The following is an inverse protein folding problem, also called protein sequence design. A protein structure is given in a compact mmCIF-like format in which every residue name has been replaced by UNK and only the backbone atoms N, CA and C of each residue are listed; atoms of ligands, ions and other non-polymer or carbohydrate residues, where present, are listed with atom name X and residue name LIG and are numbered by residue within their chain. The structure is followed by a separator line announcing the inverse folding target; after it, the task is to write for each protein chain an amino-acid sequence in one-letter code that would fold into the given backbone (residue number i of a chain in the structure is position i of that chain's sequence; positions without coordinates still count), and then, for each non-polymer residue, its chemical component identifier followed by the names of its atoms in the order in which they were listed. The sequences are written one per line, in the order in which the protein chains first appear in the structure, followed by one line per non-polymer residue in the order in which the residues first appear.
data_IF_699025621743
#
_entry.id   IF_699025621743
#
_cell.length_a   1.000
_cell.length_b   1.000
_cell.length_c   1.000
_cell.angle_alpha   90.00
_cell.angle_beta   90.00
_cell.angle_gamma   90.00
#
_symmetry.space_group_name_H-M   'P 1'
#
loop_
_entity.id
_entity.type
_entity.pdbx_description
1 polymer ?
#
# COMPACT_ATOMS: atom_id res chain seq x y z
N UNK A 1 30.63 4.55 19.71
CA UNK A 1 31.09 4.96 18.22
C UNK A 1 30.51 5.98 17.99
N UNK A 2 31.46 7.26 17.23
CA UNK A 2 31.01 8.17 16.78
C UNK A 2 30.22 8.38 15.10
N UNK A 3 29.25 9.09 14.98
CA UNK A 3 28.63 9.52 13.80
C UNK A 3 28.61 10.95 14.11
N UNK A 4 29.35 10.96 12.51
CA UNK A 4 29.13 12.43 12.02
C UNK A 4 27.51 13.10 11.48
N UNK A 5 27.01 14.17 12.14
CA UNK A 5 25.90 13.90 10.93
C UNK A 5 25.40 15.78 11.51
N UNK A 6 25.22 16.48 10.34
CA UNK A 6 24.60 17.92 10.29
C UNK A 6 25.92 18.41 10.66
N UNK A 7 27.31 18.62 10.75
CA UNK A 7 28.46 18.72 11.58
C UNK A 7 28.72 18.99 12.59
N UNK A 8 28.18 17.86 13.52
CA UNK A 8 28.10 17.27 14.64
C UNK A 8 28.30 16.03 14.81
N UNK A 9 29.28 15.63 16.09
CA UNK A 9 30.00 14.53 16.27
C UNK A 9 28.91 13.84 17.56
N UNK A 10 28.17 12.78 17.22
CA UNK A 10 27.21 12.16 17.68
C UNK A 10 27.78 10.50 18.38
N UNK A 11 28.08 10.59 19.85
CA UNK A 11 28.16 9.67 20.34
C UNK A 11 27.13 8.65 21.12
N UNK A 12 27.12 7.70 20.43
CA UNK A 12 26.87 6.25 20.86
C UNK A 12 27.03 5.01 21.19
N UNK A 13 26.51 3.87 22.00
CA UNK A 13 26.73 2.65 22.48
C UNK A 13 26.67 1.78 21.08
N UNK A 14 25.43 2.00 20.39
CA UNK A 14 25.33 1.12 18.98
C UNK A 14 24.66 2.14 18.00
N UNK A 15 24.69 1.95 17.22
CA UNK A 15 24.18 2.55 15.54
C UNK A 15 22.86 1.73 14.30
N UNK A 16 21.58 2.22 14.51
CA UNK A 16 20.94 1.23 14.04
C UNK A 16 20.97 1.92 12.65
N UNK A 17 21.39 1.28 11.41
CA UNK A 17 21.07 1.53 9.59
C UNK A 17 20.33 1.06 9.40
N UNK A 18 19.45 1.86 9.01
CA UNK A 18 17.60 1.56 8.40
C UNK A 18 17.34 2.70 7.20
N UNK A 19 18.61 2.69 6.00
CA UNK A 19 18.32 3.18 5.07
C UNK A 19 17.64 2.86 4.07
N UNK A 20 17.30 1.45 4.08
CA UNK A 20 16.20 0.61 3.04
C UNK A 20 16.93 -0.41 2.53
N UNK A 21 16.63 -1.32 1.92
CA UNK A 21 17.62 -2.61 1.30
C UNK A 21 17.55 -2.56 -0.45
N UNK A 22 18.36 -3.28 -0.64
CA UNK A 22 18.88 -3.81 -2.08
C UNK A 22 18.27 -4.89 -2.97
N UNK A 23 18.24 -5.46 -3.73
CA UNK A 23 17.73 -6.64 -4.81
C UNK A 23 19.19 -7.43 -4.37
N UNK A 24 19.02 -8.75 -3.69
CA UNK A 24 20.26 -9.58 -3.49
C UNK A 24 20.62 -10.30 -4.41
N UNK A 25 21.44 -9.93 -6.17
CA UNK A 25 21.30 -10.90 -7.20
C UNK A 25 22.48 -10.71 -7.50
N UNK A 26 23.59 -10.65 -6.68
CA UNK A 26 25.28 -10.95 -7.21
C UNK A 26 25.27 -12.59 -6.62
N UNK A 27 26.63 -12.71 -7.71
CA UNK A 27 26.72 -13.86 -7.70
C UNK A 27 25.80 -15.49 -8.17
N UNK A 28 24.32 -15.24 -8.61
CA UNK A 28 23.11 -16.14 -9.13
C UNK A 28 23.55 -16.70 -10.50
N UNK A 29 24.65 -16.09 -11.20
CA UNK A 29 24.64 -16.59 -12.70
C UNK A 29 23.63 -16.12 -13.57
N UNK A 30 23.16 -15.02 -13.68
CA UNK A 30 21.89 -14.42 -13.88
C UNK A 30 22.35 -14.25 -15.77
N UNK A 31 23.65 -13.15 -15.97
CA UNK A 31 24.13 -12.99 -17.02
C UNK A 31 24.63 -14.28 -17.71
N UNK A 32 25.02 -15.86 -17.53
CA UNK A 32 25.01 -17.19 -18.07
C UNK A 32 23.91 -17.60 -18.71
N UNK A 33 22.46 -17.45 -18.50
CA UNK A 33 21.16 -17.83 -18.48
C UNK A 33 20.99 -16.49 -18.98
N UNK A 34 21.20 -15.20 -19.44
CA UNK A 34 20.41 -14.52 -19.97
C UNK A 34 19.55 -13.13 -19.41
N UNK A 35 19.23 -13.82 -18.19
CA UNK A 35 18.70 -12.85 -17.61
C UNK A 35 19.09 -11.40 -17.41
N UNK A 36 17.83 -10.63 -17.59
CA UNK A 36 18.51 -8.91 -17.63
C UNK A 36 18.09 -8.49 -16.04
N UNK A 37 19.14 -8.13 -16.14
CA UNK A 37 19.16 -6.83 -14.56
C UNK A 37 19.41 -5.29 -14.95
N UNK A 38 18.05 -4.83 -13.81
CA UNK A 38 18.40 -2.96 -13.82
C UNK A 38 18.65 -2.58 -12.96
N UNK A 39 19.72 -1.96 -11.92
CA UNK A 39 19.90 -1.27 -10.58
C UNK A 39 20.25 -2.51 -9.91
N UNK A 40 20.60 -3.86 -9.96
CA UNK A 40 20.40 -4.95 -9.55
C UNK A 40 19.29 -5.70 -9.46
N UNK A 41 18.41 -5.22 -9.88
CA UNK A 41 16.50 -5.71 -9.67
C UNK A 41 16.63 -6.43 -11.19
N UNK A 42 16.10 -7.94 -10.73
CA UNK A 42 15.77 -8.53 -11.81
C UNK A 42 14.49 -8.44 -12.86
N UNK A 43 14.85 -7.48 -14.22
CA UNK A 43 13.49 -7.33 -14.72
C UNK A 43 12.49 -8.30 -15.49
N UNK A 44 11.54 -8.21 -14.73
CA UNK A 44 10.25 -8.94 -14.94
C UNK A 44 9.13 -8.22 -15.36
N UNK A 45 8.14 -8.97 -16.62
CA UNK A 45 7.26 -8.24 -17.23
C UNK A 45 5.96 -8.40 -16.04
N UNK A 46 4.25 -8.12 -16.47
CA UNK A 46 3.85 -8.07 -15.80
C UNK A 46 2.84 -9.50 -14.89
N UNK A 47 3.50 -10.54 -15.38
CA UNK A 47 3.30 -12.09 -14.79
C UNK A 47 4.35 -12.41 -14.59
N UNK A 48 5.51 -11.37 -14.15
CA UNK A 48 6.38 -12.01 -13.16
C UNK A 48 7.44 -12.90 -13.98
N UNK A 49 7.63 -12.66 -15.58
CA UNK A 49 8.21 -13.65 -16.72
C UNK A 49 9.38 -12.71 -16.81
N UNK A 50 10.63 -13.75 -16.23
CA UNK A 50 11.98 -12.53 -17.14
C UNK A 50 12.50 -12.65 -18.75
N UNK A 51 13.15 -11.89 -18.59
CA UNK A 51 13.72 -11.97 -20.48
C UNK A 51 13.46 -13.19 -20.88
N UNK A 52 14.02 -14.50 -20.02
CA UNK A 52 14.49 -15.98 -20.45
C UNK A 52 12.47 -16.52 -20.17
N UNK A 53 12.09 -17.01 -21.09
CA UNK A 53 10.64 -17.44 -20.80
C UNK A 53 10.43 -18.57 -19.90
N UNK A 54 11.11 -19.50 -19.57
CA UNK A 54 11.14 -20.42 -18.11
C UNK A 54 11.84 -19.74 -16.88
N UNK A 55 12.01 -18.65 -16.94
CA UNK A 55 12.38 -18.27 -15.74
C UNK A 55 11.60 -17.22 -15.08
N UNK A 56 11.01 -16.85 -13.50
CA UNK A 56 10.45 -16.41 -13.04
C UNK A 56 10.81 -15.55 -11.99
N UNK A 57 10.93 -14.50 -11.04
CA UNK A 57 11.22 -13.82 -10.73
C UNK A 57 10.32 -12.92 -9.38
N UNK A 58 10.01 -13.39 -8.45
CA UNK A 58 9.05 -12.56 -7.50
C UNK A 58 9.66 -12.28 -6.30
N UNK A 59 9.16 -11.36 -5.58
CA UNK A 59 9.44 -10.33 -4.55
C UNK A 59 10.46 -9.38 -4.60
N UNK A 60 11.25 -9.23 -3.39
CA UNK A 60 12.14 -7.61 -3.29
C UNK A 60 13.21 -8.23 -4.65
N UNK A 61 13.85 -9.42 -5.09
CA UNK A 61 14.34 -9.50 -6.11
C UNK A 61 13.94 -8.49 -7.40
N UNK A 62 12.94 -8.31 -7.51
CA UNK A 62 12.49 -7.73 -8.57
C UNK A 62 12.49 -5.82 -8.87
N UNK A 63 12.61 -5.38 -7.80
CA UNK A 63 13.20 -3.95 -7.26
C UNK A 63 11.18 -3.40 -7.35
N UNK A 64 10.19 -4.11 -7.54
CA UNK A 64 9.16 -3.12 -7.94
C UNK A 64 8.12 -2.86 -6.88
N UNK A 65 8.24 -3.74 -5.69
CA UNK A 65 8.19 -3.37 -3.79
C UNK A 65 8.11 -4.31 -3.23
N UNK A 66 8.84 -4.07 -1.76
CA UNK A 66 9.45 -4.85 -1.26
C UNK A 66 8.71 -4.99 0.17
N UNK A 67 7.49 -5.84 -0.29
CA UNK A 67 6.82 -6.54 0.55
C UNK A 67 6.25 -7.76 0.58
N UNK A 68 6.41 -8.43 2.00
CA UNK A 68 6.31 -9.74 2.09
C UNK A 68 5.16 -10.37 0.95
N UNK A 69 3.73 -9.87 1.24
CA UNK A 69 2.23 -9.96 0.63
C UNK A 69 2.44 -9.48 -0.86
N UNK A 70 3.10 -8.43 -1.14
CA UNK A 70 3.56 -8.20 -2.71
C UNK A 70 4.27 -9.48 -3.08
N UNK A 71 5.04 -10.50 -2.40
CA UNK A 71 5.87 -11.35 -2.96
C UNK A 71 4.90 -12.51 -3.15
N UNK A 72 4.13 -12.57 -1.83
CA UNK A 72 3.12 -13.31 -2.44
C UNK A 72 2.01 -13.48 -3.31
N UNK A 73 1.82 -12.63 -3.84
CA UNK A 73 0.58 -12.23 -4.75
C UNK A 73 1.15 -12.26 -6.18
N UNK A 74 2.41 -11.92 -6.12
CA UNK A 74 3.41 -12.09 -7.07
C UNK A 74 3.68 -13.72 -7.19
N UNK A 75 3.87 -14.11 -6.58
CA UNK A 75 4.45 -15.92 -6.76
C UNK A 75 2.99 -16.76 -7.34
N UNK A 76 1.43 -16.35 -6.77
CA UNK A 76 -0.02 -16.79 -7.09
C UNK A 76 -0.09 -16.33 -8.45
N UNK A 77 -0.11 -14.49 -9.42
CA UNK A 77 0.32 -14.54 -10.61
C UNK A 77 0.87 -15.63 -11.26
N UNK A 78 2.65 -15.48 -11.26
CA UNK A 78 3.92 -16.26 -11.84
C UNK A 78 2.96 -17.61 -11.98
N UNK A 79 2.62 -18.43 -11.08
CA UNK A 79 2.22 -19.48 -11.36
C UNK A 79 0.84 -20.11 -11.93
N UNK A 80 0.07 -19.21 -11.93
CA UNK A 80 -1.47 -19.13 -12.20
C UNK A 80 -0.86 -18.78 -14.19
N UNK A 81 0.04 -17.63 -14.61
CA UNK A 81 0.67 -17.58 -15.62
C UNK A 81 1.29 -18.52 -16.41
N UNK A 82 2.18 -19.56 -15.59
CA UNK A 82 2.82 -20.95 -16.59
C UNK A 82 1.46 -21.73 -16.33
N UNK A 83 0.60 -21.97 -15.80
CA UNK A 83 -0.45 -22.77 -15.60
C UNK A 83 -1.30 -22.12 -17.04
N UNK A 84 -1.66 -21.15 -17.27
CA UNK A 84 -2.51 -20.70 -18.46
C UNK A 84 -1.38 -20.79 -19.70
N UNK A 85 0.06 -20.50 -19.50
CA UNK A 85 0.65 -21.36 -20.70
C UNK A 85 0.70 -22.56 -21.36
N UNK A 86 0.98 -23.58 -20.74
CA UNK A 86 0.86 -24.87 -20.60
C UNK A 86 -0.71 -25.43 -20.95
N UNK A 87 -1.71 -25.11 -20.15
CA UNK A 87 -3.20 -25.35 -20.28
C UNK A 87 -3.81 -24.79 -21.85
N UNK A 88 -3.73 -23.86 -22.04
CA UNK A 88 -4.48 -22.64 -23.03
C UNK A 88 -5.34 -22.49 -22.63
N UNK A 89 -5.27 -21.77 -21.05
CA UNK A 89 -6.74 -21.23 -20.07
C UNK A 89 -6.13 -20.00 -20.22
N UNK A 90 -7.08 -19.04 -19.57
CA UNK A 90 -7.46 -17.44 -19.19
C UNK A 90 -5.80 -16.92 -18.98
N UNK A 91 -5.36 -16.15 -18.85
CA UNK A 91 -4.36 -15.54 -18.66
C UNK A 91 -4.70 -14.76 -16.81
N UNK A 92 -3.92 -14.61 -16.03
CA UNK A 92 -4.26 -14.14 -15.12
C UNK A 92 -4.56 -12.62 -15.05
N UNK A 93 -4.79 -11.98 -14.05
CA UNK A 93 -5.02 -10.34 -14.57
C UNK A 93 -3.41 -9.50 -13.81
N UNK A 94 -2.44 -8.78 -14.52
CA UNK A 94 -1.97 -8.32 -13.60
C UNK A 94 -1.84 -7.36 -11.89
N UNK A 95 -1.50 -7.25 -11.22
CA UNK A 95 -1.28 -6.87 -10.31
C UNK A 95 -1.35 -5.18 -10.30
N UNK A 96 -2.52 -4.93 -9.40
CA UNK A 96 -1.95 -2.98 -9.31
C UNK A 96 -1.22 -2.86 -8.15
N UNK A 97 -0.26 -2.75 -8.65
CA UNK A 97 0.34 -2.01 -7.05
C UNK A 97 0.01 -0.88 -6.89
N UNK A 98 -0.76 -0.19 -7.37
CA UNK A 98 -1.11 1.16 -6.72
C UNK A 98 -2.69 0.81 -5.71
N UNK A 99 -2.84 -0.66 -5.28
CA UNK A 99 -3.85 -1.16 -4.73
C UNK A 99 -3.18 -1.88 -3.24
N UNK A 100 -1.82 -2.13 -3.69
CA UNK A 100 -1.23 -2.78 -2.36
C UNK A 100 -0.79 -1.97 -1.16
N UNK A 101 -1.24 -2.51 0.14
CA UNK A 101 -0.93 -2.09 1.45
C UNK A 101 0.20 -1.98 1.48
N UNK A 102 0.52 -0.66 2.42
CA UNK A 102 1.84 -0.24 2.47
C UNK A 102 1.74 -0.01 4.22
N UNK A 103 2.10 -0.48 5.42
CA UNK A 103 2.00 -0.46 6.63
C UNK A 103 3.37 -0.14 7.20
N UNK A 104 3.40 0.74 8.06
CA UNK A 104 4.44 0.98 9.25
C UNK A 104 4.25 0.78 10.53
N UNK A 105 5.03 -0.26 11.33
CA UNK A 105 4.51 -0.90 12.51
C UNK A 105 4.81 -0.27 13.55
N UNK A 106 4.52 1.10 13.70
CA UNK A 106 5.30 2.49 14.97
C UNK A 106 3.80 2.72 16.00
N UNK A 107 4.37 3.64 16.47
CA UNK A 107 3.44 4.31 17.52
C UNK A 107 3.69 5.84 17.28
N UNK A 108 1.80 6.51 16.57
CA UNK A 108 1.07 5.54 16.39
C UNK A 108 1.64 5.02 15.32
N UNK A 109 0.64 3.89 14.49
CA UNK A 109 0.14 3.59 13.01
C UNK A 109 0.47 4.67 12.09
N UNK A 110 0.91 3.78 11.02
CA UNK A 110 0.74 4.18 9.46
C UNK A 110 0.18 3.31 8.46
N UNK A 111 -0.59 3.37 7.76
CA UNK A 111 -1.27 2.90 6.63
C UNK A 111 -1.54 3.45 5.80
N UNK A 112 -1.21 2.80 4.50
CA UNK A 112 -1.74 3.64 3.56
C UNK A 112 -1.86 2.73 1.97
N UNK A 113 -2.81 3.02 1.15
CA UNK A 113 -3.05 2.38 0.13
C UNK A 113 -3.11 3.27 -1.64
N UNK A 114 -3.26 3.60 -2.47
CA UNK A 114 -3.16 4.06 -3.92
C UNK A 114 -2.52 5.66 -3.78
N UNK A 115 -2.74 6.82 -4.31
CA UNK A 115 -2.23 8.21 -4.91
C UNK A 115 -2.58 8.72 -3.73
N UNK A 116 -1.62 9.53 -3.34
CA UNK A 116 -1.93 10.55 -2.26
C UNK A 116 -2.60 11.70 -2.96
N UNK A 117 -3.07 12.64 -2.38
CA UNK A 117 -4.01 13.72 -2.60
C UNK A 117 -3.01 14.76 -3.87
N UNK A 118 -1.70 15.21 -4.00
CA UNK A 118 -1.07 15.66 -4.48
C UNK A 118 -0.86 14.61 -5.96
N UNK A 119 -0.47 13.46 -5.77
CA UNK A 119 -0.06 12.27 -7.13
C UNK A 119 -1.63 11.94 -8.04
N UNK A 120 -2.54 12.47 -6.91
CA UNK A 120 -3.95 12.07 -8.60
C UNK A 120 -4.30 13.48 -9.20
N UNK A 121 -3.97 14.49 -8.62
CA UNK A 121 -3.78 16.21 -8.95
C UNK A 121 -3.14 16.03 -10.07
N UNK A 122 -1.40 15.65 -9.69
CA UNK A 122 -0.41 15.67 -11.15
C UNK A 122 -0.91 14.63 -12.12
N UNK A 123 -1.78 13.65 -12.02
CA UNK A 123 -2.21 12.50 -12.86
C UNK A 123 -3.31 13.83 -13.61
N UNK A 124 -4.12 14.19 -13.31
CA UNK A 124 -5.08 15.16 -14.06
C UNK A 124 -6.76 14.78 -13.05
N UNK A 125 -6.66 13.81 -12.47
CA UNK A 125 -7.63 13.78 -11.57
C UNK A 125 -8.27 15.11 -10.88
N UNK A 126 -9.65 15.26 -10.69
CA UNK A 126 -10.43 15.93 -10.01
C UNK A 126 -10.56 15.63 -8.54
N UNK A 127 -10.12 15.73 -7.54
CA UNK A 127 -9.89 15.09 -6.44
C UNK A 127 -11.19 15.52 -5.25
N UNK A 128 -12.11 15.34 -5.06
CA UNK A 128 -12.57 15.00 -3.70
C UNK A 128 -12.20 14.65 -2.12
N UNK A 129 -11.82 14.97 -1.35
CA UNK A 129 -11.14 14.50 -0.27
C UNK A 129 -11.42 14.57 1.34
N UNK A 130 -12.02 13.19 1.85
CA UNK A 130 -12.63 12.90 3.09
C UNK A 130 -11.23 12.97 3.70
N UNK A 131 -11.63 13.39 5.30
CA UNK A 131 -10.71 13.43 6.19
C UNK A 131 -11.59 13.61 7.61
N UNK A 132 -11.04 12.72 8.39
CA UNK A 132 -11.53 12.53 9.99
C UNK A 132 -10.32 12.13 10.85
N UNK A 133 -10.39 12.82 11.64
CA UNK A 133 -9.31 12.69 13.21
C UNK A 133 -9.85 11.83 13.89
N UNK A 134 -9.05 10.99 14.20
CA UNK A 134 -9.32 9.86 15.47
C UNK A 134 -9.92 10.45 17.09
N UNK A 135 -9.59 12.03 17.29
CA UNK A 135 -10.30 12.67 18.29
C UNK A 135 -11.88 12.77 18.60
N UNK A 136 -11.95 12.47 17.45
CA UNK A 136 -13.60 12.22 17.47
C UNK A 136 -14.23 11.10 17.13
N UNK A 137 -13.44 9.88 17.22
CA UNK A 137 -13.63 8.53 17.70
C UNK A 137 -14.13 8.10 18.93
N UNK A 138 -15.12 7.66 19.34
CA UNK A 138 -15.23 7.01 20.87
C UNK A 138 -14.30 6.35 21.21
N UNK A 139 -13.85 4.89 20.45
CA UNK A 139 -13.13 4.27 20.77
C UNK A 139 -11.78 4.34 20.95
N UNK A 140 -11.17 5.43 20.09
CA UNK A 140 -10.21 5.87 19.91
C UNK A 140 -10.02 6.69 21.58
N UNK A 141 -10.95 7.80 21.64
CA UNK A 141 -11.20 8.14 22.76
C UNK A 141 -10.83 7.76 24.15
N UNK A 142 -12.02 5.75 24.02
CA UNK A 142 -11.70 4.92 25.31
C UNK A 142 -10.50 4.63 25.57
N UNK A 143 -9.43 4.41 24.49
CA UNK A 143 -7.89 3.37 24.49
C UNK A 143 -7.17 4.56 24.91
N UNK A 144 -7.60 5.79 24.97
CA UNK A 144 -6.68 6.97 25.17
C UNK A 144 -5.61 7.00 24.09
N UNK A 145 -6.21 6.50 22.74
CA UNK A 145 -5.09 6.60 22.13
C UNK A 145 -5.58 7.58 20.47
N UNK A 146 -5.75 8.66 20.87
CA UNK A 146 -6.68 9.13 19.52
C UNK A 146 -5.84 10.21 18.26
N UNK A 147 -4.76 9.98 18.40
CA UNK A 147 -3.77 10.50 17.73
C UNK A 147 -3.79 10.20 16.37
N UNK A 148 -3.90 11.24 15.53
CA UNK A 148 -3.61 10.57 14.25
C UNK A 148 -5.48 11.03 13.44
N UNK A 149 -5.65 10.79 11.71
CA UNK A 149 -6.38 10.81 11.42
C UNK A 149 -6.44 9.59 10.17
N UNK A 150 -7.98 9.59 9.58
CA UNK A 150 -7.62 9.19 8.09
C UNK A 150 -8.05 10.16 6.84
N UNK A 151 -7.31 9.70 6.13
CA UNK A 151 -7.68 11.04 4.53
C UNK A 151 -8.25 9.39 3.62
N UNK A 152 -8.98 10.19 3.05
CA UNK A 152 -9.46 9.10 1.96
C UNK A 152 -9.54 10.24 0.76
N UNK A 153 -8.70 10.24 -0.54
CA UNK A 153 -8.44 10.57 -1.51
C UNK A 153 -9.58 9.96 -2.89
N UNK A 154 -10.64 10.66 -3.69
CA UNK A 154 -11.64 10.19 -4.46
C UNK A 154 -11.88 11.06 -5.74
N UNK A 155 -12.22 10.39 -7.03
CA UNK A 155 -11.68 11.09 -7.91
C UNK A 155 -13.51 11.81 -7.73
N UNK A 156 -13.62 13.40 -8.44
CA UNK A 156 -14.32 14.04 -8.23
C UNK A 156 -15.99 13.09 -9.02
N UNK A 157 -15.57 12.69 -9.98
CA UNK A 157 -16.27 12.27 -11.36
C UNK A 157 -17.26 11.16 -11.40
N UNK A 158 -15.87 10.05 -11.42
CA UNK A 158 -16.83 8.99 -10.98
C UNK A 158 -17.15 8.33 -9.50
N UNK A 159 -16.25 8.83 -8.68
CA UNK A 159 -16.15 8.52 -7.42
C UNK A 159 -15.23 7.20 -6.58
N UNK A 160 -14.23 7.10 -7.66
CA UNK A 160 -13.35 5.99 -7.20
C UNK A 160 -12.49 6.06 -6.60
N UNK A 161 -12.11 5.19 -5.67
CA UNK A 161 -10.98 5.77 -4.21
C UNK A 161 -9.90 5.44 -4.76
N UNK A 162 -9.22 6.21 -5.31
CA UNK A 162 -7.84 7.59 -5.71
C UNK A 162 -7.00 6.68 -4.52
N UNK A 163 -7.09 6.33 -3.44
CA UNK A 163 -6.61 5.80 -2.18
C UNK A 163 -6.74 6.67 -0.90
N UNK A 164 -6.20 5.96 0.03
CA UNK A 164 -6.38 5.96 1.39
C UNK A 164 -4.78 6.09 2.02
N UNK A 165 -4.71 7.25 2.83
CA UNK A 165 -3.99 6.96 3.89
C UNK A 165 -4.41 7.41 5.65
N UNK A 166 -3.92 6.71 6.41
CA UNK A 166 -4.04 6.88 7.50
C UNK A 166 -2.69 6.88 8.79
N UNK A 167 -2.93 7.53 9.97
CA UNK A 167 -1.91 7.44 11.13
C UNK A 167 -3.07 7.21 12.23
N UNK A 168 -2.65 6.34 12.86
CA UNK A 168 -3.34 6.51 14.40
C UNK A 168 -3.19 4.76 15.14
N UNK A 169 -4.43 4.96 15.88
CA UNK A 169 -4.28 3.40 16.66
C UNK A 169 -4.87 2.39 15.51
N UNK A 170 -4.45 1.21 15.34
CA UNK A 170 -4.29 0.08 14.62
C UNK A 170 -5.15 -0.05 13.05
N UNK A 171 -4.19 0.96 12.48
CA UNK A 171 -4.99 1.65 11.41
C UNK A 171 -4.54 0.71 10.17
N UNK A 172 -3.29 -0.24 10.98
CA UNK A 172 -3.35 -1.27 9.71
C UNK A 172 -4.11 -2.29 9.48
N UNK A 173 -4.70 -2.62 10.49
CA UNK A 173 -6.10 -3.52 10.47
C UNK A 173 -6.97 -2.68 9.98
N UNK A 174 -7.26 -1.68 9.94
CA UNK A 174 -8.21 -0.55 8.88
C UNK A 174 -7.78 -1.10 7.53
N UNK A 175 -6.90 -0.50 7.62
CA UNK A 175 -6.84 -0.40 6.02
C UNK A 175 -7.27 -1.44 4.93
N UNK A 176 -7.38 -2.93 5.07
CA UNK A 176 -8.03 -3.98 4.08
C UNK A 176 -9.54 -3.43 3.51
N UNK A 177 -10.26 -3.24 4.60
CA UNK A 177 -11.49 -2.55 4.01
C UNK A 177 -11.42 -1.77 2.92
N UNK A 178 -10.90 -0.78 2.65
CA UNK A 178 -10.55 -0.06 1.68
C UNK A 178 -10.21 -0.73 0.55
N UNK A 179 -9.05 -1.23 0.55
CA UNK A 179 -8.30 -2.16 -0.02
C UNK A 179 -8.95 -3.05 -0.97
N UNK A 180 -10.24 -3.53 -0.45
CA UNK A 180 -11.02 -4.62 -0.74
C UNK A 180 -12.23 -3.52 -1.53
N UNK A 181 -12.59 -2.36 -1.10
CA UNK A 181 -13.67 -1.27 -1.53
C UNK A 181 -13.16 -1.41 -2.92
N UNK A 182 -11.68 -0.74 -2.96
CA UNK A 182 -11.14 -0.31 -4.32
C UNK A 182 -10.55 -1.62 -5.61
N UNK A 183 -10.74 -2.76 -4.76
CA UNK A 183 -10.67 -3.99 -5.66
C UNK A 183 -11.21 -4.53 -6.28
N UNK A 184 -13.02 -4.19 -5.56
CA UNK A 184 -14.04 -4.27 -5.66
C UNK A 184 -14.81 -3.40 -6.91
N UNK A 185 -14.03 -2.21 -7.01
CA UNK A 185 -14.54 -0.67 -7.66
C UNK A 185 -15.66 -0.16 -6.92
N UNK A 186 -15.63 -0.48 -5.65
CA UNK A 186 -16.69 0.15 -4.86
C UNK A 186 -16.31 1.91 -4.76
N UNK A 187 -17.29 2.26 -4.23
CA UNK A 187 -17.20 4.26 -4.34
C UNK A 187 -17.39 4.40 -2.26
N UNK A 188 -17.10 5.82 -2.05
CA UNK A 188 -17.50 5.91 -0.63
C UNK A 188 -18.83 5.40 -0.50
N UNK A 189 -19.98 5.71 -1.03
CA UNK A 189 -21.46 5.72 -1.11
C UNK A 189 -21.60 4.09 -0.49
N UNK A 190 -20.67 3.40 -0.44
CA UNK A 190 -20.80 1.82 -0.36
C UNK A 190 -20.15 1.48 0.87
N UNK A 191 -18.97 2.70 1.12
CA UNK A 191 -18.37 2.46 2.59
C UNK A 191 -19.14 2.79 3.53
N UNK A 192 -19.99 4.31 3.13
CA UNK A 192 -21.22 4.63 3.93
C UNK A 192 -22.66 3.59 4.54
N UNK A 193 -22.70 3.11 3.08
CA UNK A 193 -23.87 1.93 3.56
C UNK A 193 -23.87 1.06 4.26
N UNK A 194 -21.85 0.53 4.34
CA UNK A 194 -21.92 -0.65 5.22
C UNK A 194 -22.01 -0.18 6.28
N UNK A 195 -22.77 -0.77 7.16
CA UNK A 195 -23.14 -0.73 8.82
C UNK A 195 -21.54 -0.96 9.71
N UNK A 196 -21.37 -0.15 10.18
CA UNK A 196 -19.98 -0.36 11.05
C UNK A 196 -20.68 -0.54 12.64
N UNK A 197 -20.12 -1.08 13.59
CA UNK A 197 -20.49 -1.33 14.93
C UNK A 197 -19.65 -0.16 15.82
N UNK A 198 -20.52 0.23 16.58
CA UNK A 198 -20.21 0.99 17.71
C UNK A 198 -20.04 1.01 19.21
N UNK A 199 -19.08 0.68 19.70
CA UNK A 199 -17.88 1.75 19.49
C UNK A 199 -16.76 0.68 18.66
N UNK A 200 -16.26 1.44 17.54
CA UNK A 200 -15.30 0.73 17.43
C UNK A 200 -14.21 1.73 16.17
N UNK A 201 -13.02 1.65 15.95
CA UNK A 201 -11.96 2.58 15.46
C UNK A 201 -12.53 2.43 13.84
N UNK A 202 -13.18 1.37 13.32
CA UNK A 202 -13.31 1.57 11.88
C UNK A 202 -14.91 2.28 11.36
N UNK A 203 -15.45 2.85 12.35
CA UNK A 203 -15.97 3.87 12.29
C UNK A 203 -15.49 5.14 11.47
N UNK A 204 -14.20 5.25 11.61
CA UNK A 204 -13.78 6.07 11.16
C UNK A 204 -13.31 6.38 9.52
N UNK A 205 -13.61 5.13 9.09
CA UNK A 205 -14.00 4.78 7.85
C UNK A 205 -15.03 5.41 6.80
N UNK A 206 -16.02 5.29 7.81
CA UNK A 206 -17.67 5.64 7.20
C UNK A 206 -17.29 7.26 7.19
N UNK A 207 -16.89 7.83 8.51
CA UNK A 207 -16.94 9.30 8.73
C UNK A 207 -15.97 10.01 7.30
N UNK A 208 -14.90 9.40 7.12
CA UNK A 208 -13.84 9.72 6.21
C UNK A 208 -14.72 9.86 4.66
N UNK A 209 -15.54 8.48 4.33
CA UNK A 209 -16.60 8.62 3.18
C UNK A 209 -17.18 9.63 3.28
N UNK A 210 -18.39 10.16 4.50
CA UNK A 210 -19.26 10.88 4.50
C UNK A 210 -18.55 12.23 4.33
N UNK A 211 -17.24 12.68 5.18
CA UNK A 211 -16.50 14.03 4.58
C UNK A 211 -16.17 14.14 3.36
N UNK A 212 -15.70 12.43 2.18
CA UNK A 212 -15.73 13.04 1.10
C UNK A 212 -16.52 13.17 0.03
N UNK A 213 -17.76 13.38 0.41
CA UNK A 213 -18.68 13.74 -0.04
C UNK A 213 -19.61 14.84 0.49
N UNK A 214 -18.85 15.30 1.67
CA UNK A 214 -19.50 16.87 1.98
C UNK A 214 -20.73 16.84 3.07
N UNK A 215 -20.46 15.94 3.87
CA UNK A 215 -21.74 15.37 4.49
C UNK A 215 -21.07 14.38 6.12
N UNK A 216 -20.26 15.07 6.25
CA UNK A 216 -19.47 14.48 7.91
C UNK A 216 -20.93 15.05 8.86
N UNK A 217 -20.83 13.72 9.95
CA UNK A 217 -21.66 13.63 10.56
C UNK A 217 -21.24 13.64 11.97
N UNK A 218 -19.83 13.70 12.62
CA UNK A 218 -19.34 14.02 13.81
C UNK A 218 -18.33 14.86 14.01
N UNK A 219 -18.22 15.60 12.63
CA UNK A 219 -17.22 16.48 12.54
C UNK A 219 -17.62 17.88 12.05
#
# INVERSE_FOLDING_TARGET
VTVEAGGQALQAETVLVAIGVQPNTENLGLEAVGVQTERGAIVVDDFLQTSVPNIYAIGDVTGKLALAHVASAQGIVAVEHIAAREEKGPMPPALDYLAMPRCTYCRPQIASMGLTEKQAKEQGYTVKVGKFPFQANGKALAFGEHAGFIKLVVDAKYGEILGVHLIGPEVTELLPEIVLARTAELTPEEIIRAVHAHPTLSEVLAEAAHAALGAAIHI
#
